data_IF_704436976025
#
_entry.id   IF_704436976025
#
_cell.length_a   1.000
_cell.length_b   1.000
_cell.length_c   1.000
_cell.angle_alpha   90.00
_cell.angle_beta   90.00
_cell.angle_gamma   90.00
#
_symmetry.space_group_name_H-M   'P 1'
#
loop_
_entity.id
_entity.type
_entity.pdbx_description
1 polymer ?
#
# COMPACT_ATOMS: atom_id res chain seq x y z
N UNK A 1 -47.54 -17.33 8.28
CA UNK A 1 -47.79 -15.85 7.85
C UNK A 1 -46.20 -15.04 8.17
N UNK A 2 -46.14 -15.20 9.55
CA UNK A 2 -45.34 -14.22 10.41
C UNK A 2 -44.43 -15.05 10.43
N UNK A 3 -43.65 -16.12 10.30
CA UNK A 3 -42.33 -16.89 10.22
C UNK A 3 -41.33 -16.98 8.98
N UNK A 4 -42.42 -17.16 8.23
CA UNK A 4 -41.91 -16.75 6.43
C UNK A 4 -41.61 -15.14 6.13
N UNK A 5 -42.19 -14.17 6.66
CA UNK A 5 -41.57 -12.61 6.81
C UNK A 5 -40.81 -12.49 7.77
N UNK A 6 -40.42 -12.99 8.68
CA UNK A 6 -38.98 -12.58 9.56
C UNK A 6 -37.76 -13.86 9.09
N UNK A 7 -37.98 -14.93 8.24
CA UNK A 7 -36.98 -15.45 7.73
C UNK A 7 -36.51 -14.38 6.50
N UNK A 8 -37.77 -13.89 5.69
CA UNK A 8 -37.08 -13.11 4.38
C UNK A 8 -36.48 -12.27 4.74
N UNK A 9 -36.63 -11.50 5.83
CA UNK A 9 -35.74 -10.46 6.63
C UNK A 9 -34.52 -10.38 6.60
N UNK A 10 -34.31 -11.98 7.62
CA UNK A 10 -33.14 -12.11 7.57
C UNK A 10 -32.23 -12.21 6.96
N UNK A 11 -33.05 -13.28 6.27
CA UNK A 11 -31.88 -13.64 4.28
C UNK A 11 -31.07 -12.08 3.87
N UNK A 12 -32.43 -10.96 3.61
CA UNK A 12 -32.06 -9.86 3.07
C UNK A 12 -31.19 -8.95 3.94
N UNK A 13 -31.01 -9.10 5.19
CA UNK A 13 -29.72 -8.45 5.79
C UNK A 13 -28.62 -8.87 6.07
N UNK A 14 -28.64 -10.38 5.96
CA UNK A 14 -27.78 -11.40 5.76
C UNK A 14 -26.74 -11.10 4.17
N UNK A 15 -27.75 -10.65 3.10
CA UNK A 15 -27.61 -10.70 1.98
C UNK A 15 -26.63 -9.43 1.41
N UNK A 16 -27.18 -7.95 2.40
CA UNK A 16 -27.00 -6.80 2.25
C UNK A 16 -25.65 -6.64 3.09
N UNK A 17 -25.63 -7.36 3.90
CA UNK A 17 -24.41 -7.20 4.96
C UNK A 17 -23.24 -7.81 3.93
N UNK A 18 -22.97 -8.63 3.26
CA UNK A 18 -21.92 -8.92 1.97
C UNK A 18 -21.68 -8.45 1.50
N UNK A 19 -22.51 -7.84 0.60
CA UNK A 19 -22.41 -6.53 -0.26
C UNK A 19 -21.92 -5.59 0.16
N UNK A 20 -21.52 -5.08 1.17
CA UNK A 20 -20.85 -4.01 1.72
C UNK A 20 -19.04 -4.48 1.95
N UNK A 21 -19.22 -5.69 1.67
CA UNK A 21 -17.38 -6.18 2.24
C UNK A 21 -16.48 -5.81 0.58
N UNK A 22 -15.92 -4.36 1.06
CA UNK A 22 -15.22 -3.60 -0.12
C UNK A 22 -14.09 -4.65 -0.02
N UNK A 23 -13.91 -4.90 -1.48
CA UNK A 23 -12.77 -5.87 -1.61
C UNK A 23 -11.56 -4.45 -2.12
N UNK A 24 -10.63 -4.34 -1.20
CA UNK A 24 -9.62 -3.76 -2.10
C UNK A 24 -8.44 -4.35 -3.03
N UNK A 25 -8.52 -3.64 -4.12
CA UNK A 25 -8.30 -4.65 -5.32
C UNK A 25 -6.76 -3.80 -5.88
N UNK A 26 -6.41 -4.81 -6.35
CA UNK A 26 -5.21 -4.28 -6.90
C UNK A 26 -5.14 -3.47 -8.52
N UNK A 27 -4.56 -2.24 -8.34
CA UNK A 27 -4.76 -1.76 -9.78
C UNK A 27 -4.58 -2.30 -11.00
N UNK A 28 -5.19 -2.07 -12.04
CA UNK A 28 -5.02 -2.69 -13.46
C UNK A 28 -3.25 -2.29 -13.87
N UNK A 29 -2.88 -0.92 -13.81
CA UNK A 29 -1.62 -0.53 -13.91
C UNK A 29 -0.80 -1.68 -14.06
N UNK A 30 -0.55 -2.55 -12.15
CA UNK A 30 0.21 -3.26 -11.31
C UNK A 30 -0.19 -4.42 -11.08
N UNK A 31 -1.57 -5.07 -12.06
CA UNK A 31 -2.19 -6.21 -11.77
C UNK A 31 -1.19 -7.79 -11.81
N UNK A 32 -1.14 -7.15 -13.71
CA UNK A 32 -0.31 -8.63 -14.50
C UNK A 32 -1.19 -9.59 -14.73
N UNK A 33 -0.06 -10.67 -15.24
CA UNK A 33 -1.26 -11.64 -16.39
C UNK A 33 -1.75 -12.82 -15.26
N UNK A 34 -0.49 -12.70 -13.87
CA UNK A 34 -0.73 -14.19 -13.39
C UNK A 34 -1.32 -13.82 -11.84
N UNK A 35 -2.50 -14.59 -11.70
CA UNK A 35 -3.26 -14.90 -10.76
C UNK A 35 -2.24 -14.45 -9.26
N UNK A 36 -0.65 -15.28 -8.87
CA UNK A 36 -0.05 -14.75 -7.94
C UNK A 36 0.98 -14.55 -8.19
N UNK A 37 1.48 -13.39 -8.44
CA UNK A 37 2.97 -12.46 -8.84
C UNK A 37 3.53 -12.92 -7.98
N UNK A 38 4.88 -13.28 -8.03
CA UNK A 38 5.80 -13.40 -6.86
C UNK A 38 6.17 -12.36 -6.04
N UNK A 39 6.13 -12.64 -4.67
CA UNK A 39 6.77 -11.04 -3.93
C UNK A 39 7.30 -11.44 -2.82
N UNK A 40 8.21 -12.48 -2.81
CA UNK A 40 8.90 -12.66 -2.04
C UNK A 40 10.77 -12.84 -2.31
N UNK A 41 10.92 -11.48 -2.88
CA UNK A 41 12.09 -11.35 -2.93
C UNK A 41 13.19 -12.01 -2.41
N UNK A 42 13.35 -12.28 -1.17
CA UNK A 42 14.49 -12.72 0.08
C UNK A 42 14.51 -14.65 -0.93
N UNK A 43 12.99 -14.93 -0.90
CA UNK A 43 13.18 -16.45 -1.80
C UNK A 43 14.03 -16.27 -3.05
N UNK A 44 13.23 -15.35 -3.59
CA UNK A 44 13.88 -15.18 -5.32
C UNK A 44 15.56 -14.88 -5.40
N UNK A 45 15.90 -14.25 -4.41
CA UNK A 45 17.15 -14.17 -4.39
C UNK A 45 18.70 -14.93 -3.67
N UNK A 46 17.73 -16.11 -3.09
CA UNK A 46 18.12 -17.22 -2.94
C UNK A 46 18.35 -18.38 -3.82
N UNK A 47 18.26 -17.91 -5.12
CA UNK A 47 18.15 -19.18 -6.16
C UNK A 47 17.62 -18.46 -7.44
N UNK A 48 18.15 -17.33 -8.18
CA UNK A 48 17.31 -16.12 -9.01
C UNK A 48 16.90 -16.99 -10.16
N UNK A 49 18.11 -18.30 -10.55
CA UNK A 49 17.78 -18.68 -12.08
C UNK A 49 16.85 -19.55 -11.86
N UNK A 50 15.90 -19.81 -11.01
CA UNK A 50 14.68 -21.02 -10.99
C UNK A 50 13.84 -19.67 -10.78
N UNK A 51 13.75 -18.61 -10.98
CA UNK A 51 12.91 -17.68 -11.24
C UNK A 51 12.83 -16.82 -12.25
N UNK A 52 13.47 -16.81 -13.37
CA UNK A 52 13.89 -16.19 -14.59
C UNK A 52 12.29 -16.47 -15.68
N UNK A 53 12.03 -15.52 -16.33
CA UNK A 53 10.90 -15.89 -16.65
C UNK A 53 9.71 -15.61 -16.00
N UNK A 54 9.61 -15.93 -14.45
CA UNK A 54 8.78 -16.03 -13.69
C UNK A 54 7.73 -14.08 -13.30
N UNK A 55 6.93 -14.02 -13.54
CA UNK A 55 6.20 -12.90 -13.04
C UNK A 55 5.86 -12.38 -11.74
N UNK A 56 6.61 -11.18 -11.45
CA UNK A 56 6.63 -11.00 -10.01
C UNK A 56 6.73 -9.60 -9.90
N UNK A 57 5.64 -9.23 -8.35
CA UNK A 57 5.28 -8.09 -8.00
C UNK A 57 6.34 -7.63 -7.07
N UNK A 58 6.85 -6.47 -7.44
CA UNK A 58 7.70 -5.85 -6.03
C UNK A 58 6.94 -4.20 -5.88
N UNK A 59 7.59 -3.76 -4.99
CA UNK A 59 7.84 -2.22 -4.82
C UNK A 59 7.96 -1.73 -3.40
N UNK A 60 8.41 -0.31 -3.29
CA UNK A 60 9.49 0.40 -2.38
C UNK A 60 9.63 1.57 -2.61
N UNK A 61 10.30 2.06 -2.08
CA UNK A 61 11.11 3.59 -2.56
C UNK A 61 12.36 3.61 -3.89
N UNK A 62 12.19 4.27 -4.73
CA UNK A 62 13.24 4.34 -5.58
C UNK A 62 14.07 5.39 -5.37
N UNK A 63 15.59 4.57 -5.36
CA UNK A 63 16.50 5.04 -5.05
C UNK A 63 16.98 6.03 -5.97
N UNK A 64 17.22 5.12 -7.14
CA UNK A 64 18.05 5.75 -8.19
C UNK A 64 16.97 5.39 -9.51
N UNK A 65 17.21 6.32 -10.84
CA UNK A 65 16.80 6.13 -12.00
C UNK A 65 18.15 6.67 -12.84
N UNK A 66 18.07 5.63 -13.58
CA UNK A 66 19.15 5.37 -14.70
C UNK A 66 19.23 5.35 -15.79
N UNK A 67 19.20 6.31 -16.55
CA UNK A 67 18.42 5.86 -18.44
C UNK A 67 20.13 5.75 -18.83
N UNK A 68 20.04 4.36 -19.30
CA UNK A 68 20.66 3.36 -19.81
C UNK A 68 20.65 3.59 -21.24
N UNK A 69 21.29 3.89 -22.39
CA UNK A 69 20.68 4.12 -24.09
C UNK A 69 19.38 4.07 -24.15
N UNK A 70 18.51 4.32 -23.62
CA UNK A 70 17.39 4.72 -24.03
C UNK A 70 16.55 3.83 -22.71
N UNK A 71 17.05 3.04 -22.52
CA UNK A 71 16.40 2.27 -21.11
C UNK A 71 16.53 2.66 -20.18
N UNK A 72 15.15 3.41 -19.77
CA UNK A 72 15.33 3.37 -18.18
C UNK A 72 15.50 2.25 -16.62
N UNK A 73 16.23 2.29 -15.91
CA UNK A 73 16.43 1.45 -14.97
C UNK A 73 15.93 2.35 -13.84
N UNK A 74 15.40 1.63 -13.07
CA UNK A 74 14.60 2.07 -11.57
C UNK A 74 15.64 0.76 -10.42
N UNK A 75 16.15 1.67 -9.82
CA UNK A 75 17.05 0.67 -8.23
C UNK A 75 15.62 1.34 -7.52
N UNK A 76 14.98 0.00 -6.75
CA UNK A 76 14.26 0.14 -6.03
C UNK A 76 14.79 -0.57 -4.53
N UNK A 77 14.60 0.10 -2.97
CA UNK A 77 14.35 -0.45 -1.91
C UNK A 77 13.33 -1.10 -1.74
N UNK A 78 13.28 -2.70 -2.22
CA UNK A 78 11.50 -3.15 -2.02
C UNK A 78 11.32 -3.44 -0.51
N UNK A 79 10.15 -3.38 -0.37
CA UNK A 79 9.43 -3.21 1.06
C UNK A 79 8.06 -4.58 0.85
N UNK A 80 7.48 -4.98 1.99
CA UNK A 80 6.27 -5.55 1.90
C UNK A 80 5.11 -5.03 1.28
N UNK A 81 4.36 -5.41 0.35
CA UNK A 81 3.04 -4.67 -0.24
C UNK A 81 1.88 -5.88 0.64
N UNK A 82 0.92 -4.49 0.43
CA UNK A 82 -0.68 -4.46 1.68
C UNK A 82 -1.27 -5.22 0.38
N UNK A 83 -2.74 -5.75 0.61
CA UNK A 83 -3.65 -6.22 -0.20
C UNK A 83 -3.75 -5.48 -1.74
N UNK A 84 -3.89 -4.48 -1.62
CA UNK A 84 -3.80 -3.37 -2.74
C UNK A 84 -2.49 -3.19 -3.27
N UNK A 85 -1.75 -3.96 -3.04
CA UNK A 85 -0.02 -3.97 -3.70
C UNK A 85 0.90 -2.60 -3.09
N UNK A 86 0.52 -1.75 -2.24
CA UNK A 86 0.74 -0.50 -2.37
C UNK A 86 2.26 -0.72 -1.12
N UNK A 87 3.08 0.09 -1.06
CA UNK A 87 4.35 -0.54 -0.02
C UNK A 87 4.00 -0.52 0.73
N UNK A 88 4.28 -1.37 2.36
CA UNK A 88 3.65 -0.69 3.11
C UNK A 88 4.96 0.33 4.14
N UNK A 89 4.51 1.41 4.52
CA UNK A 89 5.40 2.08 5.06
C UNK A 89 5.54 1.74 6.69
N UNK A 90 7.13 1.94 7.03
CA UNK A 90 7.86 1.60 8.21
C UNK A 90 8.42 0.53 8.26
N UNK A 91 8.04 -0.64 7.51
CA UNK A 91 8.78 -1.63 7.01
C UNK A 91 10.43 -1.52 6.37
N UNK A 92 10.92 -2.52 7.42
CA UNK A 92 12.36 -2.29 6.70
C UNK A 92 12.79 -2.90 5.05
N UNK A 93 13.67 -2.47 4.72
CA UNK A 93 13.86 -3.14 3.40
C UNK A 93 14.31 -4.41 3.42
N UNK A 94 13.47 -5.40 2.48
CA UNK A 94 13.87 -6.97 1.67
C UNK A 94 15.05 -6.73 0.94
N UNK A 95 15.37 -5.66 0.10
CA UNK A 95 16.32 -5.97 -0.75
C UNK A 95 16.53 -5.18 -2.12
N UNK A 96 17.09 -4.94 -3.00
CA UNK A 96 16.99 -4.09 -3.72
C UNK A 96 17.36 -4.64 -5.30
N UNK A 97 16.11 -4.43 -5.78
CA UNK A 97 16.29 -4.73 -7.51
C UNK A 97 16.39 -3.39 -8.19
N UNK A 98 16.72 -4.09 -9.67
CA UNK A 98 16.64 -2.90 -10.76
C UNK A 98 15.94 -4.00 -11.72
N UNK A 99 14.75 -2.69 -11.84
CA UNK A 99 13.53 -2.61 -12.75
C UNK A 99 13.79 -1.71 -14.22
N UNK A 100 13.61 -2.74 -15.24
CA UNK A 100 14.39 -1.99 -16.39
C UNK A 100 12.64 -1.61 -17.14
N UNK A 101 12.39 -0.45 -17.23
CA UNK A 101 10.98 -0.18 -17.90
C UNK A 101 11.59 0.28 -19.44
N UNK A 102 10.46 0.31 -20.23
CA UNK A 102 9.89 0.62 -21.67
C UNK A 102 9.88 1.99 -21.43
N UNK A 103 10.42 2.90 -22.46
CA UNK A 103 9.54 4.20 -22.73
C UNK A 103 10.89 5.25 -21.90
N UNK A 104 10.41 6.26 -22.16
CA UNK A 104 11.20 7.39 -21.32
C UNK A 104 11.02 7.51 -19.78
N UNK A 105 11.79 7.46 -18.41
CA UNK A 105 11.33 8.40 -17.41
C UNK A 105 12.03 9.55 -17.05
N UNK A 106 11.36 10.44 -16.18
CA UNK A 106 11.93 11.45 -15.41
C UNK A 106 12.33 11.32 -14.44
N UNK A 107 13.84 11.23 -14.14
CA UNK A 107 14.45 11.15 -13.09
C UNK A 107 13.42 11.67 -11.63
N UNK A 108 12.98 12.69 -11.92
CA UNK A 108 12.86 13.89 -11.29
C UNK A 108 11.49 13.53 -10.46
N UNK A 109 10.75 12.54 -11.20
CA UNK A 109 9.68 12.20 -10.98
C UNK A 109 9.50 10.89 -10.23
N UNK A 110 10.73 9.94 -10.10
CA UNK A 110 10.55 8.90 -9.79
C UNK A 110 11.77 9.10 -8.55
N UNK A 111 12.53 9.71 -8.31
CA UNK A 111 13.72 9.62 -7.27
C UNK A 111 12.64 9.95 -5.67
N UNK A 112 13.06 8.84 -5.13
CA UNK A 112 12.51 9.21 -3.27
C UNK A 112 11.27 8.47 -3.75
N UNK A 113 10.67 8.39 -4.37
CA UNK A 113 8.91 7.96 -4.81
C UNK A 113 8.76 6.75 -4.30
N UNK A 114 7.54 5.80 -4.07
CA UNK A 114 7.19 4.99 -4.16
C UNK A 114 6.54 4.53 -5.04
N UNK A 115 6.87 3.51 -5.65
CA UNK A 115 6.83 2.61 -6.88
C UNK A 115 6.09 1.22 -6.70
N UNK A 116 5.16 0.66 -7.54
CA UNK A 116 4.55 -0.91 -7.42
C UNK A 116 5.16 -1.39 -8.99
N UNK A 117 5.95 -1.93 -9.48
CA UNK A 117 6.21 -2.96 -10.53
C UNK A 117 5.64 -4.31 -10.81
N UNK A 118 5.36 -4.65 -12.15
CA UNK A 118 4.88 -5.73 -12.52
C UNK A 118 5.85 -6.45 -13.77
N UNK A 119 6.07 -7.31 -13.64
CA UNK A 119 6.37 -7.95 -14.83
C UNK A 119 7.52 -9.24 -14.81
N UNK A 120 8.03 -9.79 -15.27
CA UNK A 120 9.12 -10.68 -15.45
C UNK A 120 10.13 -10.78 -14.99
N UNK A 121 10.84 -11.66 -14.05
CA UNK A 121 12.45 -11.70 -13.35
C UNK A 121 13.15 -12.51 -14.66
N UNK A 122 14.28 -11.38 -15.02
CA UNK A 122 15.34 -11.60 -15.94
C UNK A 122 16.41 -12.12 -15.42
N UNK A 123 16.91 -12.27 -13.70
CA UNK A 123 18.08 -12.62 -13.39
C UNK A 123 18.31 -11.70 -11.91
N UNK A 124 19.59 -12.16 -11.58
CA UNK A 124 20.44 -11.00 -11.20
C UNK A 124 21.82 -10.56 -11.82
N UNK A 125 22.26 -9.56 -10.88
CA UNK A 125 23.48 -9.08 -11.37
C UNK A 125 24.52 -8.62 -10.44
N UNK A 126 25.69 -8.73 -10.26
CA UNK A 126 26.60 -7.83 -9.49
C UNK A 126 26.56 -6.34 -9.26
N UNK A 127 26.48 -5.71 -8.41
CA UNK A 127 26.81 -4.46 -8.45
C UNK A 127 27.35 -3.87 -6.92
N UNK A 128 26.95 -2.83 -6.57
CA UNK A 128 27.51 -2.05 -5.10
C UNK A 128 26.16 -1.19 -4.84
N UNK A 129 26.26 -1.20 -3.48
CA UNK A 129 25.95 -0.19 -2.60
C UNK A 129 27.07 0.70 -2.08
N UNK A 130 27.19 1.76 -2.07
CA UNK A 130 28.07 2.50 -1.81
C UNK A 130 29.36 1.78 -2.30
N UNK A 131 30.01 1.64 -1.23
CA UNK A 131 31.33 0.57 -1.51
C UNK A 131 31.50 -1.00 -1.23
N UNK A 132 30.23 -1.20 -1.20
CA UNK A 132 29.60 -3.09 -0.33
C UNK A 132 29.24 -3.67 -2.03
N UNK A 133 30.06 -4.46 -2.20
CA UNK A 133 29.16 -5.25 -3.31
C UNK A 133 27.89 -5.79 -2.79
N UNK A 134 27.44 -5.99 -3.67
CA UNK A 134 25.69 -6.25 -3.60
C UNK A 134 25.06 -6.62 -4.59
N UNK A 135 24.53 -8.29 -4.76
CA UNK A 135 23.49 -8.54 -6.08
C UNK A 135 21.98 -7.95 -6.15
N UNK A 136 21.92 -7.85 -7.14
CA UNK A 136 20.86 -7.06 -7.43
C UNK A 136 19.61 -7.99 -8.36
N UNK A 137 18.32 -8.39 -7.68
CA UNK A 137 17.82 -8.84 -8.59
C UNK A 137 17.13 -8.01 -9.90
N UNK A 138 17.04 -8.79 -11.36
CA UNK A 138 16.65 -7.62 -12.31
C UNK A 138 15.55 -8.49 -12.64
N UNK A 139 14.35 -7.24 -13.20
CA UNK A 139 13.32 -7.68 -14.02
C UNK A 139 12.79 -6.42 -15.36
N UNK A 140 12.25 -7.16 -16.07
CA UNK A 140 11.58 -6.13 -17.09
C UNK A 140 10.53 -5.83 -16.36
N UNK A 141 9.96 -4.45 -16.66
CA UNK A 141 8.72 -4.01 -16.15
C UNK A 141 7.75 -4.37 -17.34
N UNK A 142 6.22 -4.53 -17.09
CA UNK A 142 5.54 -4.57 -17.82
C UNK A 142 4.62 -3.59 -17.60
N UNK A 143 4.56 -3.10 -16.32
CA UNK A 143 3.46 -2.11 -15.38
C UNK A 143 4.10 -1.69 -14.72
N UNK A 144 4.25 -0.60 -14.04
CA UNK A 144 4.04 -0.09 -12.36
C UNK A 144 2.73 1.14 -12.45
N UNK A 145 3.11 1.74 -11.01
CA UNK A 145 2.21 2.40 -10.35
C UNK A 145 2.55 3.12 -9.08
N UNK A 146 3.05 4.72 -9.48
CA UNK A 146 3.58 5.52 -8.41
C UNK A 146 2.28 5.62 -7.25
N UNK A 147 2.78 5.97 -5.89
CA UNK A 147 1.84 6.39 -5.07
C UNK A 147 2.39 7.17 -4.40
N UNK A 148 1.21 8.30 -3.76
CA UNK A 148 1.19 9.49 -2.99
C UNK A 148 1.63 9.40 -1.40
N UNK A 149 1.83 9.96 -0.94
CA UNK A 149 1.83 10.21 0.28
C UNK A 149 1.29 11.43 0.61
N UNK A 150 0.12 10.70 1.63
CA UNK A 150 -0.87 11.55 2.45
C UNK A 150 -0.96 11.67 3.73
N UNK A 151 -1.25 12.85 4.06
CA UNK A 151 -0.84 13.20 5.64
C UNK A 151 -2.67 13.10 5.96
N UNK A 152 -3.19 11.92 6.60
CA UNK A 152 -4.35 12.36 7.30
C UNK A 152 -4.59 12.50 8.75
N UNK A 153 -5.48 13.71 8.86
CA UNK A 153 -5.64 14.35 10.73
C UNK A 153 -6.39 13.11 11.13
N UNK A 154 -6.60 12.15 12.31
CA UNK A 154 -6.84 11.75 12.62
C UNK A 154 -7.44 11.98 13.97
N UNK A 155 -8.97 12.87 14.37
CA UNK A 155 -9.26 13.66 15.08
C UNK A 155 -9.55 12.35 16.70
N UNK A 156 -9.56 12.26 17.99
CA UNK A 156 -10.11 11.48 18.34
C UNK A 156 -11.90 11.70 18.51
N UNK A 157 -12.44 10.74 18.38
CA UNK A 157 -14.25 10.87 18.37
C UNK A 157 -15.00 11.23 19.73
N UNK A 158 -15.47 12.39 18.91
CA UNK A 158 -15.69 13.62 20.46
C UNK A 158 -17.19 12.44 21.26
N UNK A 159 -16.91 12.76 22.45
CA UNK A 159 -18.60 12.23 22.71
C UNK A 159 -19.16 12.84 22.23
N UNK A 160 -20.55 12.29 21.89
CA UNK A 160 -21.50 12.83 21.84
C UNK A 160 -22.52 12.61 22.67
N UNK A 161 -22.64 13.79 23.81
CA UNK A 161 -23.51 13.64 24.54
C UNK A 161 -25.17 13.84 24.06
N UNK A 162 -25.84 13.15 24.32
CA UNK A 162 -27.12 13.40 23.86
C UNK A 162 -27.92 14.38 24.51
N UNK A 163 -27.58 14.75 25.59
CA UNK A 163 -28.07 15.76 26.06
C UNK A 163 -27.65 17.26 26.18
N UNK A 164 -26.33 17.20 24.70
CA UNK A 164 -26.00 18.63 24.92
C UNK A 164 -27.25 19.65 23.87
N UNK A 165 -28.51 18.71 23.36
CA UNK A 165 -29.36 19.54 22.42
C UNK A 165 -31.05 19.50 23.19
N UNK A 166 -30.76 19.24 24.59
CA UNK A 166 -32.26 19.40 25.26
C UNK A 166 -32.00 20.96 26.37
N UNK A 167 -33.43 21.30 26.53
CA UNK A 167 -33.99 22.87 26.92
C UNK A 167 -32.97 21.99 28.35
N UNK A 168 -32.08 22.92 29.18
CA UNK A 168 -31.68 22.55 30.13
C UNK A 168 -32.57 23.32 31.71
N UNK A 169 -33.26 22.35 32.05
CA UNK A 169 -33.79 23.30 33.33
C UNK A 169 -32.55 23.32 34.06
N UNK A 170 -32.34 24.95 34.40
CA UNK A 170 -31.46 25.66 35.70
C UNK A 170 -31.48 24.94 36.98
N UNK A 171 -30.53 23.80 37.08
CA UNK A 171 -30.26 23.82 38.57
C UNK A 171 -29.12 23.77 38.80
N UNK A 172 -29.55 24.98 40.13
CA UNK A 172 -28.18 25.60 40.78
C UNK A 172 -27.72 24.15 41.35
N UNK A 173 -25.67 24.76 41.26
CA UNK A 173 -25.24 23.92 42.26
C UNK A 173 -24.47 22.61 42.09
N UNK A 174 -23.34 21.90 40.76
CA UNK A 174 -23.19 21.57 41.00
C UNK A 174 -21.45 21.78 40.04
N UNK A 175 -20.69 22.09 40.68
CA UNK A 175 -19.26 22.09 39.78
C UNK A 175 -18.39 21.04 39.14
N UNK A 176 -19.15 20.52 38.25
CA UNK A 176 -18.47 19.01 37.21
C UNK A 176 -18.75 19.39 36.03
N UNK A 177 -17.29 20.40 35.97
CA UNK A 177 -17.01 20.53 34.72
C UNK A 177 -15.85 19.49 34.12
N UNK A 178 -16.30 18.17 34.05
CA UNK A 178 -15.18 17.27 33.50
C UNK A 178 -14.80 17.99 31.97
N UNK A 179 -13.74 18.73 31.92
CA UNK A 179 -13.38 18.74 31.17
C UNK A 179 -12.39 17.25 30.06
N UNK A 180 -13.66 17.13 28.83
CA UNK A 180 -13.32 16.59 28.26
C UNK A 180 -11.78 17.05 27.47
N UNK A 181 -10.48 16.61 27.69
CA UNK A 181 -9.59 16.44 26.78
C UNK A 181 -9.64 16.17 25.75
N UNK A 182 -10.59 16.22 24.66
CA UNK A 182 -9.57 15.25 23.62
C UNK A 182 -8.49 15.29 23.41
N UNK A 183 -7.56 13.91 23.17
CA UNK A 183 -6.01 13.65 23.25
C UNK A 183 -5.85 14.12 21.69
N UNK A 184 -4.88 14.73 21.57
CA UNK A 184 -3.76 15.15 20.34
C UNK A 184 -4.36 14.90 19.23
N UNK A 185 -5.18 15.24 18.26
CA UNK A 185 -4.83 14.77 16.93
C UNK A 185 -3.98 14.13 16.60
N UNK A 186 -3.52 12.79 15.75
CA UNK A 186 -3.09 12.05 15.26
C UNK A 186 -2.42 12.06 14.21
N UNK A 187 -1.68 12.40 13.54
CA UNK A 187 -1.65 12.39 12.38
C UNK A 187 -0.70 11.19 11.55
N UNK A 188 -1.38 10.61 10.52
CA UNK A 188 -0.88 9.62 10.11
C UNK A 188 -0.63 9.73 8.88
N UNK A 189 0.42 8.81 8.10
CA UNK A 189 0.89 8.90 7.02
C UNK A 189 0.55 7.86 6.39
N UNK A 190 -0.57 8.09 5.02
CA UNK A 190 -0.54 6.37 4.22
C UNK A 190 -0.46 6.79 2.81
N UNK A 191 -0.42 6.37 1.97
CA UNK A 191 -0.09 5.62 0.36
C UNK A 191 -1.49 5.60 -0.32
N UNK A 192 -1.18 7.05 -0.98
CA UNK A 192 -2.86 6.64 -2.04
C UNK A 192 -1.95 6.54 -3.04
N UNK A 193 -3.23 6.95 -3.89
CA UNK A 193 -3.35 6.94 -5.79
C UNK A 193 -3.16 8.54 -6.12
#
# INVERSE_FOLDING_TARGET
>A
MAVQTKVVRLIMAGAVAIALSGCVSVPDAIKGSSPTPQQDLVRVMNAPELYVGQEARFGGKVIEVQNLQGKPRLEIATVPLDSGARPVLGETSRGRIFADVSGFLDPVDFRGQLVTVVGPITGAVQGKIGNTPYKFMTMQVNGYKRWRLAQQVIMPPQPVDPWMWGPHPYRYGYPGWGWYNPGPAQVQTIVTE
#
